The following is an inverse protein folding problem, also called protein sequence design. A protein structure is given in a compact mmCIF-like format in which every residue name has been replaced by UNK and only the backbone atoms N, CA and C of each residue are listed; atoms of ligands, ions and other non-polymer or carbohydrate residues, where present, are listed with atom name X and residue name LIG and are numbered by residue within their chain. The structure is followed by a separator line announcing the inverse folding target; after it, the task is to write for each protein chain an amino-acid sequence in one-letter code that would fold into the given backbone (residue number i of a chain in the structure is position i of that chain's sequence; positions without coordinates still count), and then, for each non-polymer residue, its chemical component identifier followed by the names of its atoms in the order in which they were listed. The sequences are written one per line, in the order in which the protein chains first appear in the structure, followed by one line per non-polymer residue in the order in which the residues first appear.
data_IF_624057795543
#
_entry.id   IF_624057795543
#
_cell.length_a   1.000
_cell.length_b   1.000
_cell.length_c   1.000
_cell.angle_alpha   90.00
_cell.angle_beta   90.00
_cell.angle_gamma   90.00
#
_symmetry.space_group_name_H-M   'P 1'
#
loop_
_entity.id
_entity.type
_entity.pdbx_description
1 polymer ?
#
# COMPACT_ATOMS: atom_id res chain seq x y z
N UNK A 1 7.21 26.21 -8.96
CA UNK A 1 6.60 24.80 -8.55
C UNK A 1 6.64 24.79 -7.40
N UNK A 2 6.17 24.91 -5.97
CA UNK A 2 6.31 24.57 -4.84
C UNK A 2 6.94 23.26 -4.61
N UNK A 3 7.79 22.70 -3.79
CA UNK A 3 7.85 21.35 -2.88
C UNK A 3 6.69 20.53 -3.29
N UNK A 4 5.49 21.25 -2.28
CA UNK A 4 4.21 20.28 -2.17
C UNK A 4 3.60 20.37 -3.74
N UNK A 5 3.58 20.84 -4.59
CA UNK A 5 2.98 20.93 -5.88
C UNK A 5 3.76 19.58 -6.46
N UNK A 6 4.99 19.52 -6.69
CA UNK A 6 5.32 18.45 -7.24
C UNK A 6 5.36 16.72 -6.40
N UNK A 7 5.24 16.46 -5.11
CA UNK A 7 4.96 15.25 -5.01
C UNK A 7 3.30 15.19 -5.01
N UNK A 8 2.50 16.42 -5.16
CA UNK A 8 1.25 16.69 -5.55
C UNK A 8 1.25 15.80 -6.60
N UNK A 9 1.69 16.20 -8.01
CA UNK A 9 1.53 15.71 -9.23
C UNK A 9 2.59 14.60 -9.23
N UNK A 10 3.33 13.84 -8.49
CA UNK A 10 3.95 12.71 -8.97
C UNK A 10 3.08 11.65 -8.43
N UNK A 11 2.11 12.13 -7.01
CA UNK A 11 1.28 10.84 -6.69
C UNK A 11 0.42 10.90 -7.34
N UNK A 12 -0.19 12.14 -8.53
CA UNK A 12 -1.37 12.13 -9.38
C UNK A 12 -0.77 11.03 -10.27
N UNK A 13 0.08 11.03 -10.58
CA UNK A 13 0.46 10.79 -11.62
C UNK A 13 0.56 8.92 -11.16
N UNK A 14 1.63 8.82 -10.35
CA UNK A 14 1.22 6.95 -10.19
C UNK A 14 0.02 7.02 -9.29
N UNK A 15 -0.92 7.23 -9.13
CA UNK A 15 -2.31 7.18 -8.99
C UNK A 15 -2.98 6.88 -10.54
N UNK A 16 -3.35 7.56 -11.46
CA UNK A 16 -3.29 7.60 -13.12
C UNK A 16 -2.67 6.15 -13.73
N UNK A 17 -1.65 6.36 -13.61
CA UNK A 17 -1.01 4.77 -13.86
C UNK A 17 -1.47 3.84 -13.60
N UNK A 18 -1.71 3.52 -12.59
CA UNK A 18 -2.04 2.51 -11.46
C UNK A 18 -3.61 2.35 -11.96
N UNK A 19 -4.30 3.24 -11.49
CA UNK A 19 -5.65 3.60 -12.10
C UNK A 19 -6.09 2.28 -13.10
N UNK A 20 -5.04 3.21 -14.29
CA UNK A 20 -5.21 2.55 -15.96
C UNK A 20 -5.14 1.34 -15.81
N UNK A 21 -3.61 0.56 -15.08
CA UNK A 21 -3.71 -0.63 -15.34
C UNK A 21 -4.57 -1.56 -14.75
N UNK A 22 -5.33 -1.28 -13.62
CA UNK A 22 -6.62 -1.93 -12.92
C UNK A 22 -7.55 -2.12 -14.29
N UNK A 23 -8.23 -0.73 -14.53
CA UNK A 23 -8.76 -0.88 -15.60
C UNK A 23 -9.22 -1.23 -16.93
N UNK A 24 -7.86 -1.43 -17.44
CA UNK A 24 -7.45 -2.63 -18.19
C UNK A 24 -7.55 -3.93 -18.32
N UNK A 25 -7.46 -4.67 -16.99
CA UNK A 25 -7.64 -5.65 -16.49
C UNK A 25 -8.98 -6.14 -16.07
N UNK A 26 -10.58 -5.21 -17.40
CA UNK A 26 -11.81 -5.44 -16.84
C UNK A 26 -11.69 -6.32 -15.86
N UNK A 27 -11.42 -6.35 -14.84
CA UNK A 27 -11.97 -7.07 -13.64
C UNK A 27 -13.21 -6.31 -12.89
N UNK A 28 -12.26 -5.04 -12.69
CA UNK A 28 -13.24 -4.01 -11.94
C UNK A 28 -13.74 -2.53 -13.11
N UNK A 29 -14.73 -1.80 -12.65
CA UNK A 29 -14.81 -0.52 -13.52
C UNK A 29 -14.48 0.91 -13.15
N UNK A 30 -14.84 1.97 -14.12
CA UNK A 30 -14.60 3.14 -13.70
C UNK A 30 -14.83 3.50 -12.05
N UNK A 31 -16.34 2.98 -11.99
CA UNK A 31 -17.43 3.54 -10.72
C UNK A 31 -17.15 2.55 -9.66
N UNK A 32 -16.30 1.28 -9.59
CA UNK A 32 -15.41 1.06 -8.20
C UNK A 32 -14.50 1.95 -7.79
N UNK A 33 -13.61 2.33 -8.57
CA UNK A 33 -12.63 3.09 -8.49
C UNK A 33 -12.73 4.42 -7.75
N UNK A 34 -13.38 5.11 -8.46
CA UNK A 34 -14.07 6.24 -7.94
C UNK A 34 -14.97 5.94 -7.10
N UNK A 35 -15.63 5.60 -6.28
CA UNK A 35 -16.55 5.24 -5.22
C UNK A 35 -14.85 4.83 -4.27
N UNK A 36 -14.29 4.08 -4.58
CA UNK A 36 -13.11 3.76 -3.58
C UNK A 36 -12.19 4.81 -3.35
N UNK A 37 -12.06 5.68 -4.12
CA UNK A 37 -11.39 7.14 -4.01
C UNK A 37 -11.81 8.14 -2.79
N UNK A 38 -13.28 8.12 -2.86
CA UNK A 38 -13.99 8.83 -2.14
C UNK A 38 -13.86 8.69 -0.80
N UNK A 39 -13.29 7.39 -0.45
CA UNK A 39 -13.49 6.95 0.88
C UNK A 39 -11.90 7.34 1.51
N UNK A 40 -11.17 7.27 0.91
CA UNK A 40 -9.54 8.00 1.76
C UNK A 40 -9.49 9.28 1.85
N UNK A 41 -9.62 9.62 2.90
CA UNK A 41 -8.95 11.20 3.38
C UNK A 41 -7.70 11.28 3.29
N UNK A 42 -7.31 12.81 3.14
CA UNK A 42 -5.94 13.14 3.17
C UNK A 42 -5.29 12.78 4.06
N UNK A 43 -4.64 11.35 4.05
CA UNK A 43 -3.78 10.45 4.30
C UNK A 43 -2.49 10.00 3.77
N UNK A 44 -1.53 10.56 3.98
CA UNK A 44 -0.03 10.34 4.43
C UNK A 44 0.34 8.80 3.72
N UNK A 45 -0.06 7.42 4.18
CA UNK A 45 0.14 6.34 4.10
C UNK A 45 -0.81 5.13 3.96
N UNK A 46 -2.35 5.30 4.78
CA UNK A 46 -3.14 4.80 4.21
C UNK A 46 -4.29 5.62 3.37
N UNK A 47 -3.66 5.59 2.11
CA UNK A 47 -4.05 6.87 0.97
C UNK A 47 -4.46 5.96 -0.26
N UNK A 48 -5.28 6.58 -1.00
CA UNK A 48 -5.79 5.88 -1.86
C UNK A 48 -5.02 5.65 -2.94
N UNK A 49 -3.62 6.04 -3.10
CA UNK A 49 -2.55 6.07 -3.87
C UNK A 49 -1.64 4.11 -3.31
N UNK A 50 -1.93 4.20 -2.15
CA UNK A 50 -1.68 2.63 -1.28
C UNK A 50 -2.48 2.01 -1.47
N UNK A 51 -3.99 2.52 -1.69
CA UNK A 51 -4.69 0.93 -1.86
C UNK A 51 -4.71 0.68 -3.44
N UNK A 52 -4.20 1.57 -4.18
CA UNK A 52 -4.31 0.81 -6.09
C UNK A 52 -2.94 0.20 -5.73
N UNK A 53 -1.76 0.37 -5.55
CA UNK A 53 -0.56 -0.58 -5.01
C UNK A 53 -0.81 -1.62 -4.69
N UNK A 54 -1.49 -1.81 -3.66
CA UNK A 54 -2.08 -2.80 -2.79
C UNK A 54 -2.71 -3.70 -4.10
N UNK A 55 -4.15 -3.21 -3.89
CA UNK A 55 -4.77 -3.96 -5.52
C UNK A 55 -3.69 -4.40 -6.79
N UNK A 56 -3.19 -3.24 -7.11
CA UNK A 56 -2.10 -3.91 -8.42
C UNK A 56 -1.64 -5.63 -8.04
N UNK A 57 -1.17 -5.46 -7.29
CA UNK A 57 -0.46 -7.14 -6.91
C UNK A 57 -1.31 -8.12 -7.34
N UNK A 58 -2.67 -7.72 -6.96
CA UNK A 58 -3.34 -8.86 -6.91
C UNK A 58 -3.41 -9.16 -8.59
N UNK A 59 -3.44 -8.34 -9.53
CA UNK A 59 -3.31 -8.61 -11.25
C UNK A 59 -2.49 -9.33 -11.25
N UNK A 60 -1.07 -9.61 -10.59
CA UNK A 60 0.45 -10.54 -10.85
C UNK A 60 -0.05 -12.03 -10.05
N UNK A 61 -1.70 -12.24 -9.90
CA UNK A 61 -1.75 -13.69 -9.55
C UNK A 61 -1.96 -14.53 -11.01
N UNK A 62 -1.41 -15.23 -10.00
CA UNK A 62 -1.70 -16.77 -11.43
C UNK A 62 -3.23 -17.12 -12.07
N UNK A 63 -3.46 -16.81 -13.17
CA UNK A 63 -4.87 -17.01 -13.81
C UNK A 63 -5.20 -18.50 -13.94
N UNK A 64 -4.08 -19.24 -13.80
CA UNK A 64 -4.69 -20.81 -13.76
C UNK A 64 -4.78 -21.58 -12.35
N UNK A 65 -4.60 -20.50 -11.34
CA UNK A 65 -5.10 -20.76 -10.29
C UNK A 65 -6.08 -19.82 -9.31
N UNK A 66 -6.31 -18.73 -9.86
CA UNK A 66 -7.05 -17.99 -9.28
C UNK A 66 -7.90 -17.80 -10.46
N UNK A 67 -9.46 -17.70 -10.35
CA UNK A 67 -10.43 -17.35 -11.25
C UNK A 67 -10.41 -15.83 -11.31
N UNK A 68 -11.30 -15.81 -12.37
CA UNK A 68 -11.63 -14.11 -12.51
C UNK A 68 -12.61 -13.59 -11.54
N UNK A 69 -13.35 -13.75 -11.34
CA UNK A 69 -14.61 -14.08 -10.35
C UNK A 69 -13.93 -13.45 -8.57
N UNK A 70 -12.49 -14.64 -8.27
CA UNK A 70 -11.20 -14.59 -6.93
C UNK A 70 -10.87 -12.75 -7.23
N UNK A 71 -10.41 -12.55 -8.17
CA UNK A 71 -9.14 -11.94 -8.80
C UNK A 71 -9.86 -10.88 -8.62
N UNK A 72 -11.14 -10.58 -9.36
CA UNK A 72 -12.31 -9.26 -9.20
C UNK A 72 -12.32 -8.97 -7.38
N UNK A 73 -12.80 -10.37 -6.50
CA UNK A 73 -13.41 -10.11 -5.58
C UNK A 73 -11.34 -9.48 -4.65
N UNK A 74 -10.73 -9.97 -4.87
CA UNK A 74 -9.46 -9.48 -4.07
C UNK A 74 -9.22 -8.04 -4.76
N UNK A 75 -9.32 -7.69 -5.72
CA UNK A 75 -9.07 -6.14 -6.23
C UNK A 75 -9.99 -5.33 -5.46
N UNK A 76 -11.37 -5.54 -5.54
CA UNK A 76 -11.96 -5.10 -4.99
C UNK A 76 -11.96 -4.87 -3.34
N UNK A 77 -10.82 -6.16 -2.58
CA UNK A 77 -10.91 -6.01 -1.34
C UNK A 77 -9.81 -4.86 -1.11
N UNK A 78 -8.72 -5.30 -2.21
CA UNK A 78 -7.52 -4.25 -2.06
C UNK A 78 -7.91 -2.61 -2.43
N UNK A 79 -8.62 -2.07 -2.91
CA UNK A 79 -8.92 -0.90 -3.20
C UNK A 79 -9.75 -0.07 -2.22
N UNK A 80 -10.68 -1.17 -1.25
CA UNK A 80 -11.14 -0.91 0.29
C UNK A 80 -10.81 -1.10 1.48
N UNK A 81 -9.50 -1.60 1.51
CA UNK A 81 -9.07 -2.23 2.83
C UNK A 81 -9.11 -1.28 3.81
N UNK A 82 -8.32 0.15 3.57
CA UNK A 82 -8.33 0.87 4.30
C UNK A 82 -9.40 2.03 4.33
N UNK A 83 -10.09 2.10 3.64
CA UNK A 83 -11.01 2.57 3.23
C UNK A 83 -11.18 3.32 4.78
N UNK A 84 -11.59 4.66 5.06
CA UNK A 84 -11.20 6.03 5.90
C UNK A 84 -10.13 5.79 6.94
N UNK A 85 -9.40 5.18 6.55
CA UNK A 85 -8.25 5.24 7.82
C UNK A 85 -7.99 6.41 8.60
N UNK A 86 -7.87 6.61 9.52
CA UNK A 86 -7.80 8.15 10.21
C UNK A 86 -6.03 7.84 10.25
N UNK A 87 -5.44 7.96 10.46
CA UNK A 87 -4.13 7.79 10.81
C UNK A 87 -3.67 7.08 12.41
N UNK A 88 -4.43 7.29 13.29
CA UNK A 88 -4.38 6.24 13.91
C UNK A 88 -5.17 4.90 13.92
N UNK A 89 -5.04 4.10 14.45
CA UNK A 89 -5.11 2.31 14.36
C UNK A 89 -5.90 2.84 15.06
N UNK A 90 -7.85 2.37 14.74
CA UNK A 90 -8.98 2.25 15.56
C UNK A 90 -9.34 0.60 15.41
N UNK A 91 -9.32 -0.06 16.89
CA UNK A 91 -9.91 -1.33 17.17
C UNK A 91 -11.00 -2.28 15.96
N UNK A 92 -11.68 -0.79 15.55
CA UNK A 92 -12.57 -1.00 13.95
C UNK A 92 -12.48 -0.53 12.52
N UNK A 93 -11.04 -0.02 12.15
CA UNK A 93 -10.73 0.42 11.17
C UNK A 93 -11.54 -0.86 9.98
N UNK A 94 -11.45 -2.21 10.59
CA UNK A 94 -11.69 -3.54 8.99
C UNK A 94 -13.22 -3.37 9.12
N UNK A 95 -13.96 -2.65 10.12
CA UNK A 95 -15.34 -3.05 10.22
C UNK A 95 -16.03 -1.66 9.73
N UNK A 96 -15.47 -0.69 9.31
CA UNK A 96 -15.77 0.66 8.77
C UNK A 96 -15.04 0.72 7.40
N UNK A 97 -13.76 0.15 7.21
CA UNK A 97 -13.41 -0.54 5.71
C UNK A 97 -14.75 -1.30 5.42
N UNK A 98 -15.34 -2.63 5.79
CA UNK A 98 -16.52 -3.68 5.21
C UNK A 98 -17.53 -2.82 4.84
N UNK A 99 -17.94 -2.32 5.85
CA UNK A 99 -19.07 -1.21 5.77
C UNK A 99 -19.40 -0.53 4.90
N UNK A 100 -18.02 0.26 4.64
CA UNK A 100 -18.47 1.66 3.67
C UNK A 100 -18.07 1.13 2.21
N UNK A 101 -16.90 0.04 2.23
CA UNK A 101 -17.17 -1.21 1.13
C UNK A 101 -18.36 -1.53 0.58
N UNK A 102 -19.57 -2.29 1.35
CA UNK A 102 -21.06 -2.87 1.34
C UNK A 102 -21.80 -1.42 0.85
N UNK A 103 -21.76 -0.46 1.18
CA UNK A 103 -22.83 0.77 1.25
C UNK A 103 -22.25 1.08 -0.61
N UNK A 104 -20.68 1.11 -0.57
CA UNK A 104 -20.32 1.06 -2.13
C UNK A 104 -20.69 0.19 -3.33
N UNK A 105 -20.59 -1.18 -2.60
CA UNK A 105 -21.30 -2.24 -3.70
C UNK A 105 -22.63 -2.03 -4.41
N UNK A 106 -23.55 -1.58 -3.63
CA UNK A 106 -25.03 -1.55 -3.43
C UNK A 106 -24.96 -0.22 -4.70
N UNK A 107 -24.34 0.29 -4.57
CA UNK A 107 -24.54 1.91 -5.30
C UNK A 107 -23.97 1.38 -6.70
N UNK A 108 -22.70 0.77 -6.97
CA UNK A 108 -22.24 -0.07 -7.82
C UNK A 108 -23.51 -0.85 -8.66
N UNK A 109 -23.41 -2.08 -7.86
CA UNK A 109 -24.90 -3.12 -8.71
C UNK A 109 -26.31 -2.31 -8.70
N UNK A 110 -26.84 -1.23 -8.03
CA UNK A 110 -27.37 -0.74 -8.54
C UNK A 110 -27.45 0.10 -10.10
N UNK A 111 -26.26 0.36 -10.20
CA UNK A 111 -25.73 0.78 -11.64
C UNK A 111 -25.85 -0.12 -12.94
N UNK A 112 -24.43 -1.30 -12.79
CA UNK A 112 -24.07 -2.60 -13.03
C UNK A 112 -24.34 -3.65 -12.25
N UNK A 113 -26.03 -4.30 -12.67
CA UNK A 113 -26.13 -5.19 -12.16
C UNK A 113 -25.13 -6.83 -11.67
N UNK A 114 -24.70 -6.58 -13.26
CA UNK A 114 -24.04 -8.10 -13.54
C UNK A 114 -22.02 -8.11 -13.16
N UNK A 115 -22.54 -6.19 -12.14
CA UNK A 115 -20.82 -6.29 -11.10
C UNK A 115 -21.27 -6.88 -10.03
N UNK A 116 -20.60 -8.63 -10.27
CA UNK A 116 -20.48 -9.85 -9.27
C UNK A 116 -19.24 -9.93 -8.37
N UNK A 117 -19.31 -9.69 -7.52
CA UNK A 117 -17.90 -10.26 -6.42
C UNK A 117 -18.29 -11.38 -5.61
N UNK A 118 -17.30 -11.88 -4.70
CA UNK A 118 -17.66 -12.67 -4.18
C UNK A 118 -17.33 -12.52 -2.74
N UNK A 119 -18.14 -11.43 -1.96
CA UNK A 119 -18.35 -11.16 -0.31
C UNK A 119 -17.26 -11.83 0.35
N UNK A 120 -17.58 -13.30 0.78
CA UNK A 120 -16.50 -14.09 1.45
C UNK A 120 -15.23 -13.89 0.92
N UNK A 121 -15.03 -13.65 0.12
CA UNK A 121 -13.41 -13.51 -0.35
C UNK A 121 -13.04 -11.87 0.29
N UNK A 122 -13.99 -11.15 -0.25
CA UNK A 122 -13.39 -9.82 -0.04
C UNK A 122 -13.52 -9.53 1.87
N UNK A 123 -14.06 -9.80 2.59
CA UNK A 123 -14.50 -10.12 3.52
C UNK A 123 -13.08 -10.87 4.46
N UNK A 124 -12.56 -12.24 3.80
CA UNK A 124 -11.31 -12.75 4.47
C UNK A 124 -10.33 -11.51 4.01
N UNK A 125 -10.32 -11.29 2.86
CA UNK A 125 -9.15 -10.09 2.42
C UNK A 125 -8.77 -9.08 3.28
N UNK A 126 -9.62 -8.17 3.73
CA UNK A 126 -10.11 -7.16 4.27
C UNK A 126 -9.09 -7.85 6.10
N UNK A 127 -10.11 -8.72 6.44
CA UNK A 127 -9.80 -9.09 7.70
C UNK A 127 -8.38 -9.55 7.80
N UNK A 128 -7.68 -9.36 6.54
CA UNK A 128 -6.18 -10.32 6.66
C UNK A 128 -5.02 -8.89 6.87
N UNK A 129 -5.60 -7.68 6.71
CA UNK A 129 -4.54 -6.13 6.82
C UNK A 129 -4.64 -6.01 8.00
N UNK A 130 -5.52 -6.53 8.91
CA UNK A 130 -5.40 -6.14 10.52
C UNK A 130 -4.20 -6.84 10.92
N UNK A 131 -3.18 -6.10 10.83
CA UNK A 131 -2.00 -6.38 11.63
C UNK A 131 -1.78 -6.86 13.01
N UNK A 132 -3.06 -6.92 14.25
CA UNK A 132 -3.01 -7.23 15.06
C UNK A 132 -3.08 -8.73 15.10
N UNK A 133 -4.07 -9.40 14.45
CA UNK A 133 -4.31 -10.89 14.58
C UNK A 133 -3.93 -11.98 13.53
N UNK A 134 -2.68 -11.23 12.34
CA UNK A 134 -2.38 -11.44 11.50
C UNK A 134 -2.15 -13.00 11.55
N UNK A 135 -1.37 -13.45 12.57
CA UNK A 135 -0.78 -14.61 12.88
C UNK A 135 -1.32 -15.31 13.38
N UNK A 136 -3.20 -15.37 13.46
CA UNK A 136 -3.96 -16.43 13.49
C UNK A 136 -4.98 -16.70 12.23
N UNK A 137 -4.60 -16.05 11.15
CA UNK A 137 -4.89 -16.20 9.68
C UNK A 137 -4.58 -17.12 8.96
N UNK A 138 -5.60 -18.17 8.63
CA UNK A 138 -4.99 -19.36 7.91
C UNK A 138 -5.63 -19.56 5.84
N UNK A 139 -6.60 -18.84 6.18
CA UNK A 139 -7.43 -18.46 5.07
C UNK A 139 -6.41 -17.72 3.96
N UNK A 140 -6.63 -18.23 2.48
CA UNK A 140 -5.62 -18.01 1.71
C UNK A 140 -5.25 -16.51 1.30
N UNK A 141 -6.70 -16.18 1.33
CA UNK A 141 -7.22 -14.52 0.27
C UNK A 141 -6.26 -13.38 1.61
N UNK A 142 -6.85 -13.85 2.82
CA UNK A 142 -6.17 -12.91 4.14
C UNK A 142 -4.69 -13.05 3.76
N UNK A 143 -3.85 -14.30 3.83
CA UNK A 143 -2.65 -14.34 3.86
C UNK A 143 -2.03 -13.36 2.42
N UNK A 144 -2.40 -13.77 1.34
CA UNK A 144 -2.35 -12.89 0.12
C UNK A 144 -2.58 -11.38 0.13
N UNK A 145 -3.41 -11.03 0.84
CA UNK A 145 -3.92 -9.53 0.67
C UNK A 145 -2.94 -8.77 1.71
N UNK A 146 -2.82 -9.40 2.81
CA UNK A 146 -2.00 -9.21 3.87
C UNK A 146 -0.57 -8.88 3.47
N UNK A 147 0.05 -9.63 2.59
CA UNK A 147 1.38 -9.73 2.39
C UNK A 147 1.39 -8.61 1.25
N UNK A 148 0.59 -8.75 0.28
CA UNK A 148 0.30 -7.23 -0.32
C UNK A 148 0.54 -5.69 0.13
N UNK A 149 -0.03 -5.73 1.42
CA UNK A 149 -0.25 -4.62 2.45
C UNK A 149 0.61 -4.40 2.70
N UNK A 150 0.94 -5.29 3.38
CA UNK A 150 2.97 -5.22 3.98
C UNK A 150 4.15 -4.66 3.00
N UNK A 151 3.69 -5.30 2.30
CA UNK A 151 4.89 -5.50 1.11
C UNK A 151 4.89 -4.42 0.37
N UNK A 152 4.03 -3.81 0.17
CA UNK A 152 4.27 -2.37 -0.46
C UNK A 152 5.35 -1.36 0.26
N UNK A 153 5.32 -1.40 1.19
CA UNK A 153 6.67 -0.72 1.61
C UNK A 153 7.97 -1.16 1.18
N UNK A 154 7.82 -2.32 0.79
CA UNK A 154 9.27 -3.39 0.41
C UNK A 154 9.69 -3.45 -1.02
N UNK A 155 9.23 -2.99 -2.15
CA UNK A 155 9.01 -3.50 -3.39
C UNK A 155 10.80 -2.29 -3.87
N UNK A 156 11.34 -1.15 -3.30
CA UNK A 156 12.20 -0.96 -3.10
C UNK A 156 12.48 0.05 -2.35
N UNK A 157 13.73 0.00 -1.26
CA UNK A 157 14.68 0.71 -0.35
C UNK A 157 14.47 2.24 -0.70
N UNK A 158 14.58 2.83 -1.93
CA UNK A 158 14.94 3.84 -2.15
C UNK A 158 13.26 4.58 -2.59
N UNK A 159 12.36 3.76 -2.81
CA UNK A 159 10.79 4.53 -2.76
C UNK A 159 10.23 5.10 -1.24
N UNK A 160 10.67 3.78 0.02
CA UNK A 160 10.85 3.95 1.52
C UNK A 160 11.45 5.55 1.43
N UNK A 161 12.88 5.56 1.12
CA UNK A 161 13.66 6.82 1.58
C UNK A 161 13.27 7.82 1.38
N UNK A 162 12.42 7.72 -0.47
CA UNK A 162 11.93 8.97 -0.99
C UNK A 162 10.55 9.30 -0.55
N UNK A 163 9.65 8.51 -0.61
CA UNK A 163 7.76 8.79 -0.46
C UNK A 163 7.85 9.18 1.07
N UNK A 164 8.36 8.44 1.78
CA UNK A 164 8.03 8.88 3.20
C UNK A 164 8.69 9.96 3.91
N UNK A 165 10.05 10.35 3.78
CA UNK A 165 10.63 11.53 4.18
C UNK A 165 9.37 12.91 3.65
N UNK A 166 9.08 12.96 2.23
CA UNK A 166 8.92 13.70 1.69
C UNK A 166 7.48 14.11 2.49
N UNK A 167 6.81 12.99 2.77
CA UNK A 167 5.07 12.90 3.84
C UNK A 167 5.20 13.33 5.39
N UNK A 168 7.16 12.78 5.36
CA UNK A 168 7.18 13.48 7.45
C UNK A 168 7.16 14.92 7.22
N UNK A 169 7.74 15.09 6.02
CA UNK A 169 7.91 16.86 6.15
C UNK A 169 6.74 17.81 5.97
N UNK A 170 5.73 17.17 5.31
CA UNK A 170 4.42 17.78 5.37
C UNK A 170 3.24 17.90 6.98
N UNK A 171 3.99 16.88 7.30
CA UNK A 171 3.17 16.81 8.84
C UNK A 171 4.41 17.48 9.87
N UNK A 172 5.59 18.61 9.25
CA UNK A 172 6.34 18.97 10.20
C UNK A 172 7.34 18.22 11.01
N UNK A 173 7.43 16.79 10.64
CA UNK A 173 8.11 15.61 11.80
C UNK A 173 9.48 16.03 11.70
N UNK A 174 10.73 15.90 12.43
CA UNK A 174 11.81 16.58 12.52
C UNK A 174 12.28 14.81 11.80
N UNK A 175 13.48 15.11 10.97
CA UNK A 175 14.51 13.99 10.64
C UNK A 175 14.36 12.90 11.44
N UNK A 176 15.07 13.74 13.01
CA UNK A 176 15.53 12.52 14.06
C UNK A 176 14.31 11.59 14.59
N UNK A 177 13.30 12.14 14.95
CA UNK A 177 11.93 11.55 15.10
C UNK A 177 11.02 11.00 13.78
N UNK A 178 11.29 11.34 12.86
CA UNK A 178 10.95 10.51 11.36
C UNK A 178 11.73 8.90 11.84
N UNK A 179 13.09 8.83 11.62
CA UNK A 179 14.24 8.00 11.71
C UNK A 179 14.35 7.23 12.89
N UNK A 180 13.80 7.86 14.32
CA UNK A 180 13.31 6.75 15.90
C UNK A 180 12.34 6.24 15.26
N UNK A 181 11.08 6.66 14.96
CA UNK A 181 9.91 6.24 14.62
C UNK A 181 10.13 4.67 13.69
N UNK A 182 10.43 5.20 12.66
CA UNK A 182 10.72 4.24 11.81
C UNK A 182 11.44 3.07 12.39
N UNK A 183 12.78 3.15 12.83
CA UNK A 183 13.49 2.03 13.60
C UNK A 183 12.76 1.65 14.63
N UNK A 184 12.69 2.41 15.48
CA UNK A 184 12.36 1.60 17.28
C UNK A 184 10.64 0.90 16.83
N UNK A 185 10.26 1.34 16.08
CA UNK A 185 8.58 0.94 15.91
C UNK A 185 8.02 0.28 14.66
N UNK A 186 8.36 0.92 13.56
CA UNK A 186 7.92 0.63 12.48
C UNK A 186 8.60 -0.93 11.96
N UNK A 187 10.15 -1.09 11.70
CA UNK A 187 10.73 -1.72 11.18
C UNK A 187 10.92 -3.15 12.25
N UNK A 188 11.09 -2.51 13.95
CA UNK A 188 11.21 -3.20 14.53
C UNK A 188 9.43 -4.60 15.03
N UNK A 189 8.55 -3.65 14.92
CA UNK A 189 7.39 -4.37 14.70
C UNK A 189 7.54 -5.23 13.96
N UNK A 190 7.47 -5.00 12.51
CA UNK A 190 7.62 -6.00 11.06
C UNK A 190 8.49 -6.88 11.46
N UNK A 191 9.81 -6.97 11.48
CA UNK A 191 10.40 -8.24 11.95
C UNK A 191 10.37 -9.11 13.39
N UNK A 192 9.72 -8.72 14.13
CA UNK A 192 9.28 -9.47 15.30
C UNK A 192 7.85 -10.21 14.60
N UNK A 193 7.18 -9.57 13.90
CA UNK A 193 5.55 -10.52 13.08
C UNK A 193 6.21 -11.34 11.90
N UNK A 194 7.58 -10.72 11.26
CA UNK A 194 8.41 -11.73 10.31
C UNK A 194 8.42 -13.49 11.01
N UNK A 195 8.60 -13.37 12.18
CA UNK A 195 8.92 -14.89 12.70
C UNK A 195 7.91 -15.29 13.13
N UNK A 196 6.75 -14.93 12.94
CA UNK A 196 5.12 -15.90 13.13
C UNK A 196 4.16 -15.26 12.27
N UNK A 197 4.46 -15.00 11.02
CA UNK A 197 3.58 -14.93 9.97
C UNK A 197 4.31 -16.08 8.65
N UNK A 198 2.99 -16.22 8.33
CA UNK A 198 2.61 -17.43 6.98
C UNK A 198 2.37 -16.39 6.12
N UNK A 199 3.56 -16.34 5.09
CA UNK A 199 3.74 -15.93 3.97
C UNK A 199 2.99 -17.05 2.54
N UNK A 200 2.68 -16.03 1.92
CA UNK A 200 2.26 -17.26 0.21
C UNK A 200 2.98 -17.30 -0.06
N UNK A 201 3.22 -18.69 -1.19
CA UNK A 201 4.11 -18.92 -1.83
C UNK A 201 3.98 -17.65 -2.88
N UNK A 202 2.85 -17.97 -3.35
CA UNK A 202 2.53 -16.62 -4.57
C UNK A 202 2.64 -15.33 -4.25
N UNK A 203 2.86 -14.50 -2.80
CA UNK A 203 3.42 -13.08 -2.67
C UNK A 203 4.51 -13.13 -2.91
N UNK A 204 5.31 -14.40 -2.13
CA UNK A 204 6.50 -14.37 -2.57
C UNK A 204 7.08 -14.28 -4.04
N UNK A 205 6.93 -15.27 -4.58
CA UNK A 205 6.96 -14.95 -5.97
C UNK A 205 7.30 -13.15 -7.06
N UNK A 206 5.88 -12.76 -6.29
CA UNK A 206 5.80 -11.33 -6.61
C UNK A 206 6.67 -10.44 -6.19
N UNK A 207 6.99 -10.51 -5.02
CA UNK A 207 7.72 -9.80 -3.91
C UNK A 207 8.67 -10.46 -3.42
N UNK A 208 9.63 -10.89 -3.87
CA UNK A 208 10.30 -11.84 -3.39
C UNK A 208 11.56 -11.26 -2.69
N UNK A 209 11.64 -9.59 -2.55
CA UNK A 209 12.54 -8.96 -1.92
C UNK A 209 12.25 -8.34 -0.68
N UNK A 210 10.71 -8.77 -0.44
CA UNK A 210 9.78 -7.81 0.84
C UNK A 210 11.15 -7.49 2.10
N UNK A 211 11.72 -8.76 2.23
CA UNK A 211 12.11 -8.65 3.57
C UNK A 211 13.78 -8.07 3.26
N UNK A 212 14.19 -8.20 2.21
CA UNK A 212 15.31 -7.41 1.67
C UNK A 212 15.63 -5.82 2.11
N UNK A 213 14.56 -5.06 1.70
CA UNK A 213 14.33 -3.94 1.73
C UNK A 213 14.66 -3.53 3.52
N UNK A 214 13.68 -3.83 4.77
CA UNK A 214 14.53 -3.68 6.00
C UNK A 214 15.85 -4.11 6.03
N UNK A 215 16.84 -5.02 5.22
CA UNK A 215 18.37 -5.39 5.69
C UNK A 215 18.66 -4.26 4.84
N UNK A 216 18.49 -3.82 3.39
CA UNK A 216 18.83 -2.48 2.71
C UNK A 216 18.76 -0.77 3.69
N UNK A 217 17.81 -1.61 4.13
CA UNK A 217 17.26 0.15 5.37
C UNK A 217 18.90 0.31 6.60
N UNK A 218 19.03 -0.97 7.10
CA UNK A 218 19.92 -1.12 7.84
C UNK A 218 21.34 -1.24 7.23
N UNK A 219 21.53 -1.19 5.77
CA UNK A 219 23.34 -1.24 5.54
C UNK A 219 23.31 0.26 4.79
N UNK A 220 22.20 1.12 5.24
CA UNK A 220 22.36 2.49 4.94
C UNK A 220 22.63 3.35 6.11
N UNK A 221 23.78 3.95 6.42
CA UNK A 221 24.25 4.37 7.82
C UNK A 221 23.42 5.81 7.94
N UNK A 222 22.80 5.78 9.07
CA UNK A 222 21.57 7.24 9.65
C UNK A 222 22.12 8.09 8.92
N UNK A 223 23.22 8.77 9.07
CA UNK A 223 23.76 10.16 8.82
C UNK A 223 22.90 10.37 7.16
N UNK A 224 23.64 9.12 6.44
CA UNK A 224 23.16 9.27 4.70
C UNK A 224 21.84 9.36 4.36
N UNK A 225 21.09 8.68 5.53
CA UNK A 225 18.85 9.00 5.47
C UNK A 225 19.11 9.89 5.92
N UNK A 226 19.76 10.73 6.92
CA UNK A 226 19.31 11.97 7.71
C UNK A 226 19.65 13.04 6.29
N UNK A 227 20.95 12.79 5.44
CA UNK A 227 21.15 13.87 4.00
C UNK A 227 20.43 13.73 3.25
N UNK A 228 19.57 12.05 2.73
CA UNK A 228 18.41 11.99 1.75
C UNK A 228 17.22 12.73 2.55
N UNK A 229 17.14 13.03 3.61
CA UNK A 229 15.91 13.11 4.06
C UNK A 229 15.89 14.79 4.27
N UNK A 230 17.21 15.42 4.37
CA UNK A 230 17.30 16.77 4.35
C UNK A 230 17.72 17.50 3.08
N UNK A 231 17.86 16.64 1.84
CA UNK A 231 18.12 16.66 0.52
C UNK A 231 16.56 17.40 0.65
N UNK A 232 15.50 16.23 0.48
CA UNK A 232 13.85 16.20 0.56
C UNK A 232 13.08 17.29 0.74
N UNK A 233 14.01 17.69 1.89
CA UNK A 233 13.64 19.43 2.23
C UNK A 233 13.75 20.41 1.95
N UNK A 234 14.82 20.27 1.37
CA UNK A 234 15.69 21.62 0.67
C UNK A 234 15.71 21.66 -1.08
N UNK A 235 15.95 20.60 -1.70
CA UNK A 235 15.87 20.41 -3.33
C UNK A 235 14.63 19.86 -3.77
N UNK A 236 14.09 20.54 -4.82
CA UNK A 236 13.36 19.85 -5.42
C UNK A 236 13.88 18.93 -6.45
N UNK A 237 13.89 17.45 -5.83
CA UNK A 237 14.14 16.61 -7.38
C UNK A 237 12.39 15.41 -6.93
N UNK A 238 12.82 14.83 -8.66
CA UNK A 238 12.06 13.75 -8.55
C UNK A 238 12.34 12.41 -7.85
N UNK A 239 11.88 11.53 -8.20
CA UNK A 239 12.21 10.34 -7.42
C UNK A 239 13.44 9.37 -8.62
N UNK A 240 13.11 9.53 -9.62
CA UNK A 240 14.27 9.09 -10.97
C UNK A 240 15.58 9.96 -10.12
N UNK A 241 15.70 11.25 -10.31
CA UNK A 241 16.95 12.14 -9.71
C UNK A 241 17.37 11.48 -8.45
N UNK A 242 16.76 11.51 -7.32
CA UNK A 242 16.85 11.19 -6.09
C UNK A 242 17.68 9.45 -6.46
N UNK A 243 16.71 8.59 -6.50
CA UNK A 243 17.48 7.24 -7.20
C UNK A 243 19.42 7.77 -8.14
N UNK A 244 18.80 8.55 -8.73
CA UNK A 244 20.28 8.56 -9.39
C UNK A 244 21.56 9.34 -8.53
N UNK A 245 20.97 9.91 -7.41
CA UNK A 245 21.53 11.00 -6.71
C UNK A 245 22.21 9.79 -5.49
N UNK A 246 21.40 9.01 -5.33
CA UNK A 246 21.92 8.76 -4.00
C UNK A 246 22.24 6.89 -4.06
N UNK A 247 21.81 6.28 -5.30
CA UNK A 247 21.77 4.47 -5.05
C UNK A 247 22.07 4.23 -6.53
N UNK A 248 22.28 5.18 -7.44
CA UNK A 248 23.51 4.65 -8.87
C UNK A 248 24.66 5.08 -8.05
N UNK A 249 25.36 3.88 -7.91
CA UNK A 249 26.96 4.09 -7.71
C UNK A 249 27.28 4.94 -8.82
N UNK A 250 28.53 6.07 -8.39
CA UNK A 250 29.35 6.38 -9.47
C UNK A 250 30.39 5.27 -9.96
#
# INVERSE_FOLDING_TARGET
MSMQEMIFIEKKRQEKILENNILDSWLVTKEVIDEARKLYPANPFHNFLHALNVSSYVLELPWDIFSALELRSMLVAGLFHDAWHTWIAHPLDEFISLSLLQEALEKIQEKDRDFIIDYSIVRNAVMGTVFKERWKRTNRYSVILSDFDIWYIWKWIESFLYYWPLFALELKVSVDDFFTKVEKWYFKFLMNIEKQVLISPYSRKILPHSLQTIKDFYSIDLEVKKQMFETLKDEDITFDEFKNKFFKKS
#
